data_IF_281169976045
#
_entry.id   IF_281169976045
#
_cell.length_a   1.000
_cell.length_b   1.000
_cell.length_c   1.000
_cell.angle_alpha   90.00
_cell.angle_beta   90.00
_cell.angle_gamma   90.00
#
_symmetry.space_group_name_H-M   'P 1'
#
loop_
_entity.id
_entity.type
_entity.pdbx_description
1 polymer ?
#
# COMPACT_ATOMS: atom_id res chain seq x y z
N UNK A 1 -7.66 15.30 20.93
CA UNK A 1 -6.15 15.27 20.32
C UNK A 1 -5.81 13.85 20.76
N UNK A 2 -6.30 12.95 21.21
CA UNK A 2 -5.80 11.65 21.47
C UNK A 2 -5.76 10.45 20.53
N UNK A 3 -6.84 10.47 20.24
CA UNK A 3 -7.10 9.29 18.90
C UNK A 3 -5.84 9.14 17.58
N UNK A 4 -5.56 10.75 17.57
CA UNK A 4 -4.33 10.72 16.12
C UNK A 4 -3.08 9.32 16.92
N UNK A 5 -2.51 10.04 18.35
CA UNK A 5 -1.56 9.23 18.42
C UNK A 5 -1.42 7.52 18.28
N UNK A 6 -2.52 7.22 18.99
CA UNK A 6 -2.57 5.59 18.72
C UNK A 6 -2.39 5.14 17.79
N UNK A 7 -3.27 5.67 16.65
CA UNK A 7 -3.68 5.82 14.96
C UNK A 7 -1.72 5.70 14.54
N UNK A 8 -1.48 6.57 14.94
CA UNK A 8 0.68 6.99 14.10
C UNK A 8 0.72 5.73 15.11
N UNK A 9 0.64 5.28 15.75
CA UNK A 9 1.97 4.16 16.48
C UNK A 9 1.42 2.88 15.84
N UNK A 10 0.06 2.94 15.40
CA UNK A 10 -0.61 1.62 14.82
C UNK A 10 -0.13 1.20 13.60
N UNK A 11 0.24 2.41 12.88
CA UNK A 11 0.89 2.71 11.63
C UNK A 11 2.43 2.65 11.47
N UNK A 12 2.86 3.37 12.18
CA UNK A 12 4.57 3.58 12.40
C UNK A 12 5.39 2.19 12.66
N UNK A 13 4.88 1.03 13.07
CA UNK A 13 5.44 -0.01 12.96
C UNK A 13 5.14 -1.17 11.75
N UNK A 14 4.11 -1.34 11.22
CA UNK A 14 4.24 -1.57 9.93
C UNK A 14 4.58 -1.07 8.94
N UNK A 15 4.86 0.52 8.96
CA UNK A 15 5.73 1.10 7.96
C UNK A 15 7.03 1.24 8.42
N UNK A 16 7.65 0.84 9.39
CA UNK A 16 9.08 0.51 9.81
C UNK A 16 9.33 -0.68 9.02
N UNK A 17 8.49 -1.73 9.21
CA UNK A 17 8.77 -3.16 8.52
C UNK A 17 9.08 -3.06 7.16
N UNK A 18 7.70 -2.38 6.65
CA UNK A 18 7.83 -2.38 4.80
C UNK A 18 9.18 -1.56 4.38
N UNK A 19 9.53 -0.24 4.81
CA UNK A 19 10.59 0.01 4.94
C UNK A 19 11.93 -0.57 4.85
N UNK A 20 11.89 -1.63 5.87
CA UNK A 20 13.58 -2.80 5.69
C UNK A 20 12.66 -3.54 4.67
N UNK A 21 11.64 -3.90 4.63
CA UNK A 21 11.75 -5.07 3.50
C UNK A 21 12.09 -4.58 1.85
N UNK A 22 11.48 -3.04 1.87
CA UNK A 22 11.97 -2.24 0.69
C UNK A 22 13.63 -2.30 0.50
N UNK A 23 14.53 -1.70 1.86
CA UNK A 23 15.77 -1.94 1.62
C UNK A 23 16.23 -3.03 1.43
N UNK A 24 15.78 -4.38 1.65
CA UNK A 24 16.20 -5.41 1.58
C UNK A 24 16.49 -5.47 -0.24
N UNK A 25 14.91 -5.01 -1.02
CA UNK A 25 14.64 -5.24 -2.29
C UNK A 25 15.76 -3.90 -3.28
N UNK A 26 15.81 -3.05 -2.55
CA UNK A 26 17.28 -2.35 -3.06
C UNK A 26 18.41 -2.52 -3.18
N UNK A 27 18.70 -3.79 -2.79
CA UNK A 27 19.85 -4.17 -1.98
C UNK A 27 20.92 -3.24 -1.00
N UNK A 28 19.88 -2.80 -0.25
CA UNK A 28 20.90 -1.64 0.77
C UNK A 28 21.00 -2.89 2.06
N UNK A 29 20.13 -3.42 2.05
CA UNK A 29 20.19 -4.76 2.71
C UNK A 29 20.25 -6.07 2.93
N UNK A 30 21.33 -6.94 3.32
CA UNK A 30 21.55 -8.50 2.75
C UNK A 30 20.52 -9.14 3.27
N UNK A 31 20.04 -8.75 4.91
CA UNK A 31 18.93 -9.66 5.64
C UNK A 31 17.60 -9.56 5.16
N UNK A 32 16.56 -10.19 4.74
CA UNK A 32 15.40 -10.32 4.37
C UNK A 32 14.54 -10.09 5.71
N UNK A 33 13.53 -9.02 5.93
CA UNK A 33 12.68 -8.77 7.07
C UNK A 33 11.23 -9.53 6.99
N UNK A 34 10.93 -10.65 7.57
CA UNK A 34 9.14 -11.36 7.75
C UNK A 34 8.45 -10.67 8.01
N UNK A 35 8.89 -9.61 8.54
CA UNK A 35 7.70 -8.90 9.36
C UNK A 35 6.88 -7.68 7.97
N UNK A 36 7.83 -7.55 7.11
CA UNK A 36 7.72 -6.64 6.22
C UNK A 36 7.14 -7.14 4.95
N UNK A 37 7.84 -8.44 4.68
CA UNK A 37 7.03 -8.90 3.59
C UNK A 37 5.63 -9.38 4.42
N UNK A 38 5.35 -9.53 5.57
CA UNK A 38 3.77 -10.01 5.58
C UNK A 38 3.20 -9.05 5.22
N UNK A 39 3.37 -7.40 5.55
CA UNK A 39 2.90 -6.25 5.53
C UNK A 39 2.36 -6.24 4.18
N UNK A 40 3.92 -6.15 3.52
CA UNK A 40 3.57 -5.83 2.01
C UNK A 40 2.41 -6.62 1.44
N UNK A 41 2.54 -8.12 1.45
CA UNK A 41 1.58 -9.09 0.99
C UNK A 41 0.02 -8.90 1.55
N UNK A 42 -0.39 -8.56 3.19
CA UNK A 42 -1.22 -8.86 3.50
C UNK A 42 -2.00 -7.12 3.25
N UNK A 43 -1.03 -6.35 3.39
CA UNK A 43 -1.68 -5.13 3.20
C UNK A 43 -1.23 -4.49 1.92
N UNK A 44 -0.53 -3.74 1.49
CA UNK A 44 0.00 -3.08 0.13
C UNK A 44 -0.66 -4.13 -0.45
N UNK A 45 0.02 -5.28 -1.28
CA UNK A 45 -0.97 -5.58 -2.88
C UNK A 45 -2.05 -5.73 -2.74
N UNK A 46 -3.40 -6.02 -1.71
CA UNK A 46 -4.07 -5.84 -1.56
C UNK A 46 -4.81 -4.40 -1.82
N UNK A 47 -4.24 -3.33 -1.15
CA UNK A 47 -4.57 -2.44 -1.08
C UNK A 47 -4.10 -1.59 -2.64
N UNK A 48 -3.14 -1.73 -3.17
CA UNK A 48 -2.63 -1.28 -4.69
C UNK A 48 -3.91 -2.02 -5.58
N UNK A 49 -4.15 -3.27 -5.29
CA UNK A 49 -5.33 -4.07 -6.04
C UNK A 49 -6.39 -3.41 -6.03
N UNK A 50 -6.80 -3.10 -4.73
CA UNK A 50 -8.39 -2.15 -4.71
C UNK A 50 -8.09 -0.90 -5.46
N UNK A 51 -6.99 -0.04 -5.37
CA UNK A 51 -6.76 1.18 -5.76
C UNK A 51 -7.14 1.10 -7.38
N UNK A 52 -6.43 0.15 -7.81
CA UNK A 52 -6.07 -0.33 -9.11
C UNK A 52 -7.58 -0.72 -9.82
N UNK A 53 -8.42 -1.43 -9.25
CA UNK A 53 -10.00 -1.91 -9.01
C UNK A 53 -10.45 -0.39 -9.25
N UNK A 54 -10.59 0.00 -8.45
CA UNK A 54 -11.18 1.26 -8.39
C UNK A 54 -11.14 2.72 -9.69
N UNK A 55 -9.85 2.62 -10.10
CA UNK A 55 -9.06 3.63 -11.00
C UNK A 55 -9.56 2.93 -11.95
N UNK A 56 -9.58 1.29 -12.27
CA UNK A 56 -9.85 1.09 -13.82
C UNK A 56 -11.48 1.40 -13.82
N UNK A 57 -12.07 1.33 -12.77
CA UNK A 57 -13.57 1.70 -12.51
C UNK A 57 -14.17 2.78 -13.05
N UNK A 58 -13.14 3.83 -12.38
CA UNK A 58 -13.60 5.36 -12.42
C UNK A 58 -13.00 5.75 -14.45
N UNK A 59 -12.01 5.12 -14.62
CA UNK A 59 -11.60 5.27 -16.36
C UNK A 59 -12.79 4.96 -16.91
N UNK A 60 -13.50 3.49 -16.69
CA UNK A 60 -14.56 3.00 -17.50
C UNK A 60 -15.61 4.04 -17.39
N UNK A 61 -16.03 4.72 -16.60
CA UNK A 61 -17.36 5.43 -16.04
C UNK A 61 -17.14 6.62 -17.05
N UNK A 62 -15.52 7.17 -16.94
CA UNK A 62 -15.57 8.16 -17.82
C UNK A 62 -15.41 8.31 -19.86
N UNK A 63 -14.95 6.80 -19.88
CA UNK A 63 -15.03 6.35 -21.10
C UNK A 63 -16.58 6.04 -21.51
N UNK A 64 -17.26 5.52 -20.95
CA UNK A 64 -18.58 5.66 -21.04
C UNK A 64 -19.42 7.16 -21.23
N UNK A 65 -19.35 8.29 -20.58
CA UNK A 65 -19.69 9.08 -20.63
C UNK A 65 -18.94 9.48 -22.09
N UNK A 66 -18.09 9.66 -22.35
CA UNK A 66 -17.44 10.08 -23.73
C UNK A 66 -18.03 9.56 -24.71
N UNK A 67 -18.70 8.61 -24.64
CA UNK A 67 -19.87 8.02 -25.59
C UNK A 67 -20.84 8.31 -26.23
N UNK A 68 -21.40 9.28 -25.30
CA UNK A 68 -22.89 9.67 -25.12
C UNK A 68 -22.65 10.81 -25.71
N UNK A 69 -21.93 11.80 -25.93
CA UNK A 69 -21.56 13.00 -26.68
C UNK A 69 -20.80 13.14 -28.12
#
# INVERSE_FOLDING_TARGET
>A
MQRHRWFMTLIATPTKWFIEDSAFHMALRDTPHWRGRLVRRAIFVPACWAIGALSNLLARRRASEALQH
#
